data_IF_462243197181
#
_entry.id   IF_462243197181
#
_cell.length_a   1.000
_cell.length_b   1.000
_cell.length_c   1.000
_cell.angle_alpha   90.00
_cell.angle_beta   90.00
_cell.angle_gamma   90.00
#
_symmetry.space_group_name_H-M   'P 1'
#
loop_
_entity.id
_entity.type
_entity.pdbx_description
1 polymer ?
#
# COMPACT_ATOMS: atom_id res chain seq x y z
N UNK A 1 15.11 0.82 -29.71
CA UNK A 1 15.10 -0.98 -29.37
C UNK A 1 16.74 -0.48 -29.02
N UNK A 2 17.80 -0.29 -29.74
CA UNK A 2 19.28 -0.34 -28.53
C UNK A 2 19.26 0.59 -27.60
N UNK A 3 18.86 1.76 -27.86
CA UNK A 3 18.03 2.52 -26.79
C UNK A 3 17.76 2.29 -25.28
N UNK A 4 16.93 1.61 -25.63
CA UNK A 4 15.35 0.61 -24.41
C UNK A 4 16.65 0.06 -23.47
N UNK A 5 16.83 -1.12 -24.55
CA UNK A 5 18.49 -1.55 -23.85
C UNK A 5 19.34 -1.35 -22.68
N UNK A 6 19.81 -0.23 -23.44
CA UNK A 6 20.73 0.28 -22.53
C UNK A 6 20.31 0.77 -21.63
N UNK A 7 19.24 1.36 -21.87
CA UNK A 7 18.49 2.15 -20.07
C UNK A 7 18.06 0.98 -19.08
N UNK A 8 17.91 -0.02 -19.58
CA UNK A 8 17.33 -1.20 -18.77
C UNK A 8 18.70 -1.74 -18.20
N UNK A 9 19.93 -1.87 -19.00
CA UNK A 9 20.47 -2.72 -18.26
C UNK A 9 21.23 -1.92 -17.19
N UNK A 10 21.37 -0.39 -17.55
CA UNK A 10 21.27 1.24 -16.23
C UNK A 10 20.70 0.10 -15.30
N UNK A 11 19.36 0.61 -15.20
CA UNK A 11 18.67 0.29 -14.26
C UNK A 11 18.97 -1.13 -13.38
N UNK A 12 19.54 -1.74 -14.26
CA UNK A 12 19.36 -3.51 -13.52
C UNK A 12 20.81 -3.13 -12.74
N UNK A 13 22.17 -2.59 -13.51
CA UNK A 13 23.23 -2.40 -12.76
C UNK A 13 23.05 -1.56 -11.17
N UNK A 14 21.85 -0.31 -11.30
CA UNK A 14 21.85 0.51 -10.51
C UNK A 14 21.56 -0.65 -9.01
N UNK A 15 19.98 -1.60 -9.46
CA UNK A 15 19.60 -2.52 -8.54
C UNK A 15 20.72 -3.29 -7.83
N UNK A 16 21.21 -3.96 -9.01
CA UNK A 16 22.13 -4.59 -7.99
C UNK A 16 23.18 -3.96 -6.98
N UNK A 17 23.92 -2.85 -7.33
CA UNK A 17 24.77 -2.20 -6.43
C UNK A 17 23.59 -1.63 -5.14
N UNK A 18 22.29 -1.69 -5.53
CA UNK A 18 21.44 -1.30 -4.09
C UNK A 18 21.16 -2.38 -3.57
N UNK A 19 20.89 -3.48 -3.77
CA UNK A 19 21.26 -4.91 -3.16
C UNK A 19 21.94 -5.37 -2.94
N UNK A 20 23.12 -5.28 -3.09
CA UNK A 20 24.71 -5.60 -2.51
C UNK A 20 25.11 -5.05 -1.33
N UNK A 21 24.24 -4.08 -0.93
CA UNK A 21 24.51 -3.33 0.32
C UNK A 21 23.42 -4.34 1.61
N UNK A 22 22.90 -5.46 1.26
CA UNK A 22 22.03 -6.06 1.65
C UNK A 22 22.37 -7.33 2.09
N UNK A 23 22.06 -7.97 3.72
CA UNK A 23 22.55 -9.32 4.08
C UNK A 23 21.16 -10.12 4.62
N UNK A 24 21.44 -11.05 4.84
CA UNK A 24 21.32 -11.91 6.14
C UNK A 24 21.35 -11.46 7.25
N UNK A 25 20.68 -11.51 8.41
CA UNK A 25 20.84 -11.65 9.47
C UNK A 25 21.40 -12.71 9.70
N UNK A 26 22.60 -13.05 11.24
CA UNK A 26 22.84 -13.77 12.21
C UNK A 26 21.90 -14.40 12.65
N UNK A 27 21.51 -16.11 13.16
CA UNK A 27 20.67 -16.36 14.00
C UNK A 27 21.60 -15.39 15.36
N UNK A 28 22.07 -15.13 15.74
CA UNK A 28 22.65 -14.91 16.82
C UNK A 28 22.28 -13.43 17.22
N UNK A 29 22.58 -12.42 16.09
CA UNK A 29 22.75 -11.34 15.49
C UNK A 29 21.00 -10.74 15.72
N UNK A 30 20.13 -11.62 15.08
CA UNK A 30 18.91 -11.60 15.13
C UNK A 30 18.44 -11.15 16.60
N UNK A 31 18.21 -12.32 17.59
CA UNK A 31 18.58 -12.53 18.82
C UNK A 31 18.77 -11.09 18.96
N UNK A 32 19.81 -10.76 19.34
CA UNK A 32 20.39 -9.28 19.95
C UNK A 32 19.87 -8.00 19.69
N UNK A 33 19.51 -8.08 18.60
CA UNK A 33 18.44 -6.80 17.44
C UNK A 33 16.99 -6.72 18.13
N UNK A 34 16.74 -7.86 18.32
CA UNK A 34 15.21 -7.76 18.77
C UNK A 34 15.46 -7.50 20.30
N UNK A 35 16.31 -7.84 21.00
CA UNK A 35 16.31 -7.53 22.74
C UNK A 35 16.79 -5.94 22.70
N UNK A 36 17.33 -5.95 21.83
CA UNK A 36 18.04 -4.44 21.97
C UNK A 36 16.73 -3.19 21.16
N UNK A 37 15.99 -3.45 20.44
CA UNK A 37 14.72 -2.99 19.99
C UNK A 37 13.72 -3.19 20.76
N UNK A 38 13.57 -3.33 21.95
CA UNK A 38 12.17 -3.54 22.56
C UNK A 38 11.79 -1.98 23.11
N UNK A 39 12.99 -0.92 23.18
CA UNK A 39 13.05 0.53 23.20
C UNK A 39 12.61 1.53 22.12
N UNK A 40 12.79 1.46 21.09
CA UNK A 40 13.00 2.24 20.01
C UNK A 40 11.86 1.78 18.72
N UNK A 41 10.98 1.06 18.97
CA UNK A 41 9.83 0.88 18.22
C UNK A 41 9.37 2.04 16.98
N UNK A 42 8.85 2.09 16.12
CA UNK A 42 8.18 3.08 15.65
C UNK A 42 6.82 3.23 15.89
N UNK A 43 5.62 3.79 15.56
CA UNK A 43 4.48 4.05 15.94
C UNK A 43 3.61 2.72 15.88
N UNK A 44 3.44 2.25 14.50
CA UNK A 44 2.97 1.13 14.52
C UNK A 44 3.18 -0.38 15.05
N UNK A 45 4.62 -0.40 15.25
CA UNK A 45 5.25 -1.95 16.23
C UNK A 45 5.09 -1.69 17.25
N UNK A 46 4.98 -0.35 18.14
CA UNK A 46 4.42 0.62 19.22
C UNK A 46 2.80 0.00 19.44
N UNK A 47 2.03 0.55 18.84
CA UNK A 47 0.87 0.10 18.68
C UNK A 47 0.42 -1.66 18.41
N UNK A 48 1.23 -1.80 18.06
CA UNK A 48 0.57 -3.32 17.62
C UNK A 48 0.87 -4.34 18.69
N UNK A 49 2.17 -3.75 19.68
CA UNK A 49 2.95 -4.84 20.99
C UNK A 49 1.67 -4.16 21.30
N UNK A 50 1.53 -3.18 22.45
CA UNK A 50 0.15 -2.80 23.39
C UNK A 50 -0.81 -3.22 23.03
N UNK A 51 -1.57 -3.97 21.95
CA UNK A 51 -3.15 -4.46 21.94
C UNK A 51 -3.29 -5.68 21.00
N UNK A 52 -1.67 -6.42 20.99
CA UNK A 52 -2.20 -7.41 19.73
C UNK A 52 -1.16 -8.47 20.75
N UNK A 53 -1.40 -9.05 21.69
CA UNK A 53 -0.68 -10.31 21.75
C UNK A 53 -0.53 -11.61 21.00
N UNK A 54 0.10 -11.77 19.76
CA UNK A 54 0.88 -12.20 18.69
C UNK A 54 0.42 -12.43 17.04
N UNK A 55 0.55 -13.45 16.29
CA UNK A 55 0.76 -14.43 15.54
C UNK A 55 1.67 -14.82 15.07
N UNK A 56 2.82 -14.28 14.87
CA UNK A 56 4.39 -14.84 14.42
C UNK A 56 5.39 -14.24 15.39
N UNK A 57 6.19 -14.73 16.03
CA UNK A 57 7.00 -14.24 17.06
C UNK A 57 7.73 -13.45 16.18
N UNK A 58 8.83 -12.16 16.65
CA UNK A 58 9.32 -11.41 15.52
C UNK A 58 10.73 -12.24 15.52
N UNK A 59 11.14 -13.18 15.88
CA UNK A 59 12.61 -14.11 15.82
C UNK A 59 11.44 -15.25 14.41
N UNK A 60 10.72 -15.60 14.64
CA UNK A 60 9.71 -16.38 13.71
C UNK A 60 10.12 -15.65 11.92
N UNK A 61 9.31 -13.87 12.37
CA UNK A 61 9.37 -13.19 11.32
C UNK A 61 11.18 -13.67 10.76
N UNK A 62 12.06 -12.78 11.56
CA UNK A 62 13.28 -12.40 11.06
C UNK A 62 14.31 -13.73 10.88
N UNK A 63 13.44 -14.78 11.41
CA UNK A 63 14.26 -16.27 10.20
C UNK A 63 13.38 -16.97 9.26
N UNK A 64 12.75 -16.34 8.77
CA UNK A 64 11.60 -16.92 8.02
C UNK A 64 11.82 -16.07 6.63
N UNK A 65 12.59 -14.66 6.29
CA UNK A 65 12.91 -14.22 5.48
C UNK A 65 14.25 -14.76 4.78
N UNK A 66 14.34 -15.17 3.64
CA UNK A 66 15.37 -15.85 2.65
C UNK A 66 15.93 -15.51 1.81
N UNK A 67 15.57 -13.91 1.88
CA UNK A 67 16.20 -13.05 0.96
C UNK A 67 17.03 -12.19 1.94
N UNK A 68 18.18 -11.47 1.21
CA UNK A 68 18.68 -10.32 2.01
C UNK A 68 17.80 -9.21 2.67
N UNK A 69 18.22 -8.75 3.65
CA UNK A 69 16.86 -7.70 3.90
C UNK A 69 17.43 -6.27 4.73
N UNK A 70 18.60 -7.22 5.19
CA UNK A 70 19.09 -6.45 6.94
C UNK A 70 20.50 -5.35 5.73
N UNK A 71 20.39 -3.83 5.91
CA UNK A 71 21.24 -3.30 5.59
C UNK A 71 22.39 -3.24 6.47
N UNK A 72 23.60 -3.08 5.57
CA UNK A 72 24.84 -3.59 6.45
C UNK A 72 24.90 -2.53 7.39
N UNK A 73 25.25 -1.33 6.78
CA UNK A 73 25.26 0.21 7.58
C UNK A 73 24.26 0.54 8.69
N UNK A 74 23.04 0.37 8.44
CA UNK A 74 21.96 0.58 8.80
C UNK A 74 21.31 -0.21 9.73
N UNK A 75 21.40 -2.00 10.22
CA UNK A 75 20.80 -2.74 10.73
C UNK A 75 19.65 -2.40 11.50
N UNK A 76 19.63 -1.45 12.37
CA UNK A 76 18.78 -1.20 13.27
C UNK A 76 17.77 -0.47 12.59
N UNK A 77 17.54 0.44 11.55
CA UNK A 77 16.48 0.87 10.87
C UNK A 77 16.03 -0.27 9.86
N UNK A 78 16.83 -1.04 9.21
CA UNK A 78 15.97 -2.24 9.17
C UNK A 78 15.14 -3.54 9.64
N UNK A 79 15.48 -3.75 10.91
CA UNK A 79 14.65 -3.88 11.93
C UNK A 79 13.07 -3.32 12.42
N UNK A 80 13.73 -2.15 12.70
CA UNK A 80 12.57 -1.67 12.60
C UNK A 80 11.77 -1.55 11.41
N UNK A 81 11.90 -1.28 10.47
CA UNK A 81 10.96 -1.19 9.28
C UNK A 81 10.28 -2.53 9.35
N UNK A 82 11.20 -3.74 9.32
CA UNK A 82 10.18 -5.13 9.60
C UNK A 82 9.73 -5.25 10.80
N UNK A 83 9.44 -4.52 11.86
CA UNK A 83 8.52 -4.37 12.80
C UNK A 83 7.35 -3.50 12.71
N UNK A 84 7.77 -2.29 12.15
CA UNK A 84 6.84 -1.72 11.62
C UNK A 84 5.53 -2.25 10.65
N UNK A 85 6.01 -3.35 9.65
CA UNK A 85 5.07 -4.26 8.70
C UNK A 85 4.22 -5.23 9.40
N UNK A 86 5.59 -5.70 10.45
CA UNK A 86 4.86 -6.88 11.11
C UNK A 86 3.22 -6.22 11.87
N UNK A 87 3.59 -5.22 12.38
CA UNK A 87 2.91 -4.11 13.17
C UNK A 87 1.68 -4.15 12.52
N UNK A 88 1.86 -3.27 11.57
CA UNK A 88 1.05 -3.20 10.13
C UNK A 88 -0.23 -4.07 10.02
N UNK A 89 0.93 -5.61 9.70
CA UNK A 89 -0.13 -6.79 9.03
C UNK A 89 -0.84 -7.07 9.81
N UNK A 90 -0.41 -7.48 11.46
CA UNK A 90 -1.37 -7.68 12.66
C UNK A 90 -2.59 -6.76 12.99
N UNK A 91 -2.80 -5.56 12.65
CA UNK A 91 -3.27 -4.05 12.76
C UNK A 91 -4.88 -4.60 12.22
N UNK A 92 -3.89 -4.76 11.13
CA UNK A 92 -5.00 -5.27 9.73
C UNK A 92 -6.33 -5.90 9.51
N UNK A 93 -5.42 -6.85 10.18
CA UNK A 93 -5.93 -8.13 10.60
C UNK A 93 -7.32 -8.04 11.77
N UNK A 94 -7.03 -7.77 12.61
CA UNK A 94 -7.38 -7.58 14.03
C UNK A 94 -8.43 -6.56 14.35
N UNK A 95 -8.40 -5.18 13.83
CA UNK A 95 -9.36 -4.53 14.15
C UNK A 95 -10.62 -3.93 13.24
N UNK A 96 -11.19 -3.93 14.03
CA UNK A 96 -12.91 -3.04 13.32
C UNK A 96 -12.25 -2.14 13.12
N UNK A 97 -12.73 -1.62 11.63
CA UNK A 97 -12.52 -0.35 11.05
C UNK A 97 -12.78 1.21 11.97
N UNK A 98 -11.66 2.08 12.03
CA UNK A 98 -11.89 3.29 12.50
C UNK A 98 -11.30 3.33 14.08
N UNK A 99 -10.37 2.85 14.55
CA UNK A 99 -9.67 2.75 15.33
C UNK A 99 -9.22 4.40 15.40
N UNK A 100 -9.01 5.39 16.49
CA UNK A 100 -8.54 6.27 16.27
C UNK A 100 -7.17 6.21 16.61
N UNK A 101 -6.66 5.04 17.71
CA UNK A 101 -5.45 5.45 17.56
C UNK A 101 -4.44 4.39 16.52
N UNK A 102 -5.16 3.38 16.21
CA UNK A 102 -4.48 3.05 14.87
C UNK A 102 -4.63 4.33 13.62
N UNK A 103 -5.36 4.90 13.71
CA UNK A 103 -4.99 6.28 13.16
C UNK A 103 -4.35 6.45 13.13
N UNK A 104 -3.97 6.97 14.12
CA UNK A 104 -2.82 8.06 14.54
C UNK A 104 -1.94 7.61 14.47
N UNK A 105 -1.36 6.31 14.55
CA UNK A 105 -0.22 5.27 14.43
C UNK A 105 0.06 5.44 12.89
N UNK A 106 -0.96 5.08 12.12
CA UNK A 106 -0.86 4.86 10.62
C UNK A 106 0.01 6.05 9.92
N UNK A 107 -0.64 7.40 10.49
CA UNK A 107 -0.26 8.82 10.43
C UNK A 107 1.57 9.18 10.29
N UNK A 108 1.82 8.60 11.19
CA UNK A 108 3.11 8.36 11.80
C UNK A 108 4.02 8.08 10.48
N UNK A 109 3.56 6.99 10.48
CA UNK A 109 4.56 6.06 9.22
C UNK A 109 4.01 6.41 7.66
N UNK A 110 2.90 6.78 7.39
CA UNK A 110 2.73 6.87 6.39
C UNK A 110 2.28 8.45 5.76
N UNK A 111 2.75 9.65 6.80
CA UNK A 111 2.48 11.20 6.58
C UNK A 111 0.67 11.27 7.25
N UNK A 112 0.75 12.81 7.05
CA UNK A 112 -0.62 13.42 7.67
C UNK A 112 -1.16 13.93 6.21
N UNK A 113 -1.84 13.35 5.57
CA UNK A 113 -2.11 14.07 4.33
C UNK A 113 -3.42 14.83 4.69
N UNK A 114 -4.35 15.47 5.61
CA UNK A 114 -5.54 16.05 5.72
C UNK A 114 -4.87 17.27 5.51
N UNK A 115 -3.96 18.16 5.30
CA UNK A 115 -4.02 19.34 5.18
C UNK A 115 -4.11 19.44 3.42
N UNK A 116 -4.44 20.59 3.29
CA UNK A 116 -4.32 21.17 1.56
C UNK A 116 -3.11 21.32 0.74
N UNK A 117 -2.96 20.49 -0.02
CA UNK A 117 -2.10 19.59 -1.00
C UNK A 117 -2.05 20.38 -2.36
N UNK A 118 -0.84 21.34 -2.02
CA UNK A 118 0.23 21.86 -3.45
C UNK A 118 0.94 20.86 -3.99
N UNK A 119 0.32 19.99 -4.81
CA UNK A 119 1.39 18.94 -5.90
C UNK A 119 2.15 19.61 -6.78
N UNK A 120 3.31 20.03 -6.49
CA UNK A 120 4.27 20.48 -7.34
C UNK A 120 4.36 19.88 -8.72
N UNK A 121 4.13 20.10 -10.14
CA UNK A 121 4.37 19.57 -11.38
C UNK A 121 5.86 18.62 -11.45
N UNK A 122 6.69 19.12 -10.88
CA UNK A 122 8.27 18.09 -10.93
C UNK A 122 7.89 16.79 -10.09
N UNK A 123 6.71 16.46 -9.53
CA UNK A 123 6.72 15.19 -8.83
C UNK A 123 6.20 14.32 -9.80
N UNK A 124 5.76 14.90 -10.33
CA UNK A 124 5.12 13.83 -12.19
C UNK A 124 6.11 13.41 -12.71
N UNK A 125 7.01 14.09 -12.62
CA UNK A 125 7.74 14.04 -14.11
C UNK A 125 9.63 13.57 -13.50
N UNK A 126 9.69 13.61 -11.92
CA UNK A 126 10.65 13.48 -11.51
C UNK A 126 10.69 12.42 -10.39
N UNK A 127 11.53 10.92 -10.81
CA UNK A 127 11.33 9.86 -9.79
C UNK A 127 11.51 10.39 -7.99
N UNK A 128 12.47 11.26 -8.21
CA UNK A 128 12.99 11.46 -7.10
C UNK A 128 12.55 12.64 -6.00
N UNK A 129 11.82 13.59 -6.75
CA UNK A 129 11.13 14.62 -6.06
C UNK A 129 10.01 14.31 -6.00
N UNK A 130 9.90 13.09 -5.76
CA UNK A 130 7.96 12.45 -5.66
C UNK A 130 8.57 11.71 -4.47
N UNK A 131 9.60 11.00 -3.96
CA UNK A 131 10.05 10.10 -2.89
C UNK A 131 10.52 11.52 -2.09
N UNK A 132 10.89 12.34 -2.17
CA UNK A 132 11.64 13.27 -1.34
C UNK A 132 9.62 14.01 -1.00
N UNK A 133 9.21 14.42 -1.86
CA UNK A 133 7.90 14.89 -1.44
C UNK A 133 6.79 14.13 -0.50
N UNK A 134 6.79 13.26 -0.78
CA UNK A 134 6.46 11.69 -0.14
C UNK A 134 6.66 12.15 1.52
N UNK A 135 8.41 12.09 1.81
CA UNK A 135 9.17 12.06 2.92
C UNK A 135 9.21 13.33 3.68
N UNK A 136 9.19 14.48 3.06
CA UNK A 136 8.68 15.43 3.63
C UNK A 136 7.26 16.15 4.42
N UNK A 137 6.30 15.13 4.07
CA UNK A 137 4.88 14.96 4.45
C UNK A 137 4.73 13.74 5.37
N UNK A 138 5.63 13.33 5.97
CA UNK A 138 6.02 12.49 7.39
C UNK A 138 5.95 11.02 6.64
N UNK A 139 6.21 10.57 5.13
CA UNK A 139 6.17 9.32 5.25
C UNK A 139 7.46 8.92 5.20
N UNK A 140 7.44 7.49 6.03
CA UNK A 140 8.26 6.79 6.89
C UNK A 140 9.17 5.58 5.55
N UNK A 141 10.35 6.47 4.89
CA UNK A 141 10.89 5.44 3.90
C UNK A 141 10.98 4.33 4.19
N UNK A 142 11.74 3.62 5.60
CA UNK A 142 12.20 2.55 5.69
C UNK A 142 11.30 1.84 5.37
N UNK A 143 10.14 2.24 5.67
CA UNK A 143 9.28 0.71 5.14
C UNK A 143 8.99 -0.01 4.31
N UNK A 144 9.88 1.16 3.02
CA UNK A 144 9.99 0.32 1.64
C UNK A 144 11.63 0.15 1.57
N UNK A 145 12.25 0.58 2.50
CA UNK A 145 14.07 0.12 1.82
C UNK A 145 14.56 -0.71 2.16
N UNK A 146 13.99 -2.13 1.31
CA UNK A 146 14.15 -3.25 0.99
C UNK A 146 14.38 -3.43 -0.04
N UNK A 147 15.34 -4.55 -0.68
CA UNK A 147 15.93 -5.49 -2.05
C UNK A 147 13.94 -5.77 -2.01
N UNK A 148 13.78 -5.64 -3.66
CA UNK A 148 12.33 -5.75 -4.03
C UNK A 148 12.12 -7.16 -3.92
N UNK A 149 12.69 -8.54 -3.74
CA UNK A 149 12.16 -9.48 -3.22
C UNK A 149 12.33 -10.20 -2.31
N UNK A 150 12.93 -9.23 -1.26
CA UNK A 150 12.68 -9.14 0.47
C UNK A 150 11.58 -8.39 0.78
N UNK A 151 10.96 -7.41 0.17
CA UNK A 151 10.51 -6.48 0.20
C UNK A 151 8.81 -7.09 0.37
N UNK A 152 8.75 -7.82 -0.75
CA UNK A 152 7.68 -8.93 -1.46
C UNK A 152 7.44 -9.99 -0.59
N UNK A 153 8.09 -10.57 0.42
CA UNK A 153 8.77 -11.67 0.64
C UNK A 153 7.95 -11.44 2.23
N UNK A 154 8.52 -10.19 2.95
CA UNK A 154 8.00 -9.39 3.93
C UNK A 154 6.37 -9.39 3.59
N UNK A 155 6.00 -8.63 2.85
CA UNK A 155 4.00 -8.25 2.76
C UNK A 155 3.47 -9.63 3.26
N UNK A 156 4.06 -11.13 2.33
CA UNK A 156 3.05 -12.67 2.53
C UNK A 156 3.55 -12.29 3.78
N UNK A 157 4.63 -12.59 4.08
CA UNK A 157 4.78 -13.10 5.79
C UNK A 157 3.94 -12.61 6.97
N UNK A 158 3.89 -11.21 6.41
CA UNK A 158 3.10 -10.03 7.31
C UNK A 158 1.36 -10.65 7.19
N UNK A 159 0.87 -11.24 5.88
CA UNK A 159 -0.15 -11.05 5.05
C UNK A 159 -0.83 -9.89 4.93
N UNK A 160 0.23 -8.87 4.49
CA UNK A 160 -0.48 -7.54 4.32
C UNK A 160 -0.03 -7.91 2.40
N UNK A 161 0.71 -9.25 1.86
CA UNK A 161 -0.13 -9.69 0.60
C UNK A 161 -0.69 -11.14 0.83
N UNK A 162 -2.35 -10.69 0.33
CA UNK A 162 -2.70 -11.68 -0.52
C UNK A 162 -3.02 -11.93 -1.24
N UNK A 163 -2.44 -11.55 -2.50
CA UNK A 163 -2.31 -12.35 -3.98
C UNK A 163 -1.46 -13.23 -4.37
N UNK A 164 -0.68 -13.63 -3.10
CA UNK A 164 0.56 -14.87 -3.97
C UNK A 164 -0.64 -16.44 -3.93
N UNK A 165 -1.65 -16.27 -3.33
CA UNK A 165 -3.14 -16.95 -3.31
C UNK A 165 -3.96 -16.82 -4.68
N UNK A 166 -4.10 -15.74 -5.29
CA UNK A 166 -5.22 -15.45 -6.29
C UNK A 166 -4.37 -15.02 -7.08
N UNK A 167 -3.46 -15.78 -8.09
CA UNK A 167 -3.01 -15.98 -9.45
C UNK A 167 -4.20 -16.77 -10.54
N UNK A 168 -5.53 -16.14 -10.35
CA UNK A 168 -5.90 -16.29 -11.58
C UNK A 168 -4.96 -15.52 -13.02
N UNK A 169 -4.82 -16.67 -13.53
CA UNK A 169 -3.70 -16.19 -14.84
C UNK A 169 -5.14 -15.89 -15.40
N UNK A 170 -5.19 -14.38 -15.77
CA UNK A 170 -6.05 -14.05 -16.85
C UNK A 170 -5.66 -14.42 -18.53
N UNK A 171 -6.41 -14.98 -19.25
CA UNK A 171 -6.10 -16.13 -20.15
C UNK A 171 -5.00 -15.18 -21.33
N UNK A 172 -5.26 -14.13 -21.70
CA UNK A 172 -5.29 -13.31 -23.13
C UNK A 172 -4.32 -12.34 -23.07
N UNK A 173 -3.71 -11.89 -22.12
CA UNK A 173 -2.65 -11.19 -21.46
C UNK A 173 -1.15 -11.02 -22.07
N UNK A 174 -0.85 -11.10 -22.76
CA UNK A 174 0.83 -11.79 -23.51
C UNK A 174 1.48 -11.21 -22.25
N UNK A 175 1.97 -12.27 -21.44
CA UNK A 175 3.17 -11.61 -19.95
C UNK A 175 4.38 -10.61 -21.40
N UNK A 176 4.87 -9.66 -20.85
CA UNK A 176 6.08 -9.22 -21.16
C UNK A 176 7.48 -10.09 -21.07
N UNK A 177 7.56 -9.78 -22.13
CA UNK A 177 9.34 -10.78 -21.90
C UNK A 177 10.43 -10.23 -20.81
N UNK A 178 10.31 -9.15 -20.45
CA UNK A 178 10.91 -8.84 -19.69
C UNK A 178 10.27 -8.49 -18.56
N UNK A 179 11.18 -8.88 -17.15
CA UNK A 179 10.54 -9.29 -15.86
C UNK A 179 10.10 -8.27 -14.91
N UNK A 180 11.07 -6.87 -15.34
CA UNK A 180 10.86 -5.88 -14.29
C UNK A 180 9.47 -4.80 -15.23
N UNK A 181 9.47 -5.56 -16.61
CA UNK A 181 8.31 -5.17 -17.01
C UNK A 181 7.17 -5.55 -16.29
N UNK A 182 6.74 -6.69 -16.52
CA UNK A 182 5.58 -7.50 -16.34
C UNK A 182 5.52 -7.40 -14.68
N UNK A 183 6.72 -7.19 -14.15
CA UNK A 183 6.42 -6.76 -12.72
C UNK A 183 6.20 -5.74 -12.11
N UNK A 184 6.16 -4.64 -13.12
CA UNK A 184 6.09 -3.00 -12.97
C UNK A 184 4.11 -3.18 -13.43
N UNK A 185 3.78 -4.11 -13.94
CA UNK A 185 2.61 -3.83 -14.60
C UNK A 185 1.77 -5.05 -13.46
N UNK A 186 2.15 -5.80 -12.89
CA UNK A 186 1.63 -6.91 -11.74
C UNK A 186 1.71 -5.39 -10.60
N UNK A 187 2.30 -4.90 -10.52
CA UNK A 187 2.13 -3.96 -9.34
C UNK A 187 0.71 -2.84 -9.67
N UNK A 188 1.11 -2.33 -11.26
CA UNK A 188 -0.01 -0.95 -11.38
C UNK A 188 -1.80 -1.97 -11.36
N UNK A 189 -1.77 -3.16 -11.98
CA UNK A 189 -2.75 -3.68 -12.12
C UNK A 189 -3.63 -4.63 -10.53
N UNK A 190 -2.49 -4.60 -9.55
CA UNK A 190 -3.02 -4.88 -8.13
C UNK A 190 -3.39 -3.52 -7.55
N UNK A 191 -2.36 -2.32 -7.95
CA UNK A 191 -3.01 -1.25 -7.44
C UNK A 191 -4.24 -0.50 -7.81
N UNK A 192 -4.67 -0.78 -9.11
CA UNK A 192 -5.98 -0.35 -9.94
C UNK A 192 -6.52 -1.59 -8.96
N UNK A 193 -6.72 -2.56 -8.27
CA UNK A 193 -7.60 -3.73 -7.97
C UNK A 193 -8.30 -3.00 -6.73
N UNK A 194 -6.82 -2.40 -6.07
CA UNK A 194 -7.23 -2.26 -4.53
C UNK A 194 -8.48 -0.72 -4.48
N UNK A 195 -7.54 0.04 -5.36
CA UNK A 195 -8.24 1.33 -5.46
C UNK A 195 -10.19 0.77 -5.83
N UNK A 196 -10.44 0.37 -6.94
CA UNK A 196 -11.59 -0.05 -7.58
C UNK A 196 -12.25 -0.65 -6.36
N UNK A 197 -11.77 -1.78 -5.48
CA UNK A 197 -12.25 -2.78 -4.13
C UNK A 197 -13.04 -1.32 -3.37
N UNK A 198 -11.83 -0.86 -3.11
CA UNK A 198 -11.69 0.40 -1.69
C UNK A 198 -12.63 1.07 -2.29
N UNK A 199 -12.55 2.24 -3.64
CA UNK A 199 -13.96 3.06 -3.86
C UNK A 199 -15.11 2.49 -3.91
N UNK A 200 -15.28 0.95 -4.60
CA UNK A 200 -16.93 0.14 -3.85
C UNK A 200 -17.05 0.02 -3.02
N UNK A 201 -16.52 -0.12 -1.90
CA UNK A 201 -17.03 -0.26 -0.24
C UNK A 201 -17.15 1.02 0.02
N UNK A 202 -16.38 2.45 -0.30
CA UNK A 202 -16.59 3.57 0.02
C UNK A 202 -17.91 3.73 -0.47
N UNK A 203 -18.44 3.53 -1.99
CA UNK A 203 -19.42 4.15 -1.94
C UNK A 203 -20.60 3.18 -1.75
N UNK A 204 -21.04 1.96 -0.84
CA UNK A 204 -21.46 1.39 -0.37
C UNK A 204 -22.07 1.34 1.19
N UNK A 205 -20.56 2.03 1.76
CA UNK A 205 -20.43 2.52 3.30
C UNK A 205 -21.63 3.98 2.93
N UNK A 206 -21.07 4.75 2.15
CA UNK A 206 -22.10 5.74 2.33
C UNK A 206 -23.25 5.92 2.56
N UNK A 207 -23.95 4.84 0.60
CA UNK A 207 -24.83 5.28 0.28
C UNK A 207 -25.75 4.16 1.36
N UNK A 208 -25.06 3.58 2.39
CA UNK A 208 -25.82 2.58 3.46
C UNK A 208 -26.09 4.15 4.67
N UNK A 209 -24.90 4.59 4.99
CA UNK A 209 -25.26 5.56 5.85
C UNK A 209 -25.86 6.49 5.59
N UNK A 210 -26.30 7.09 4.39
CA UNK A 210 -26.86 8.22 3.61
C UNK A 210 -28.34 7.66 3.73
N UNK A 211 -28.73 6.42 3.55
CA UNK A 211 -30.04 5.83 3.43
C UNK A 211 -30.45 5.67 4.58
N UNK A 212 -29.73 5.14 5.58
CA UNK A 212 -30.32 5.28 7.19
C UNK A 212 -30.80 6.45 7.61
N UNK A 213 -29.71 7.79 7.23
CA UNK A 213 -30.05 8.92 7.52
C UNK A 213 -31.04 9.83 6.88
N UNK A 214 -31.49 9.87 5.75
CA UNK A 214 -32.24 10.58 5.04
C UNK A 214 -33.05 10.03 3.73
N UNK A 215 -33.40 8.32 4.20
CA UNK A 215 -34.19 7.08 3.39
C UNK A 215 -33.87 7.32 2.32
N UNK A 216 -34.32 6.57 1.71
CA UNK A 216 -33.88 5.96 0.24
C UNK A 216 -33.89 6.68 -0.82
N UNK A 217 -34.31 7.47 -0.98
CA UNK A 217 -33.98 8.90 -1.90
C UNK A 217 -33.45 9.81 -1.06
N UNK A 218 -32.31 10.00 -0.75
CA UNK A 218 -31.71 11.04 -0.34
C UNK A 218 -30.95 11.07 -1.29
N UNK A 219 -30.44 10.45 -2.43
CA UNK A 219 -29.82 11.39 -3.80
C UNK A 219 -29.92 12.46 -3.74
N UNK A 220 -31.57 12.53 -4.48
CA UNK A 220 -32.30 13.50 -4.93
C UNK A 220 -32.39 14.67 -3.90
N UNK A 221 -32.51 14.52 -2.80
CA UNK A 221 -32.51 15.50 -1.27
C UNK A 221 -30.82 15.93 -1.09
N UNK A 222 -29.65 15.75 -1.27
CA UNK A 222 -28.58 16.28 -1.08
C UNK A 222 -27.60 15.87 -2.13
N UNK A 223 -27.41 15.60 -3.00
CA UNK A 223 -26.56 15.81 -4.20
C UNK A 223 -27.31 16.93 -4.65
N UNK A 224 -26.34 17.71 -5.70
CA UNK A 224 -26.71 19.12 -6.53
C UNK A 224 -27.43 18.01 -7.77
N UNK A 225 -28.11 19.15 -8.42
CA UNK A 225 -28.80 19.24 -9.43
C UNK A 225 -27.82 18.12 -10.47
N UNK A 226 -26.88 19.23 -11.11
CA UNK A 226 -25.95 18.73 -11.84
C UNK A 226 -24.99 17.29 -11.52
N UNK A 227 -24.74 16.98 -10.42
CA UNK A 227 -24.26 15.91 -9.67
C UNK A 227 -24.91 14.24 -10.33
N UNK A 228 -26.59 15.06 -9.60
CA UNK A 228 -27.53 13.65 -10.00
C UNK A 228 -27.77 13.33 -11.19
N UNK A 229 -27.62 14.79 -12.45
CA UNK A 229 -28.12 13.85 -13.50
C UNK A 229 -26.68 13.56 -14.59
N UNK A 230 -25.28 13.75 -13.42
CA UNK A 230 -24.52 12.91 -14.39
C UNK A 230 -24.14 11.52 -14.08
N UNK A 231 -24.76 11.40 -12.47
CA UNK A 231 -24.58 9.95 -12.64
C UNK A 231 -25.61 9.28 -13.10
N UNK A 232 -27.09 9.75 -13.52
CA UNK A 232 -27.85 9.30 -13.93
C UNK A 232 -27.33 8.63 -15.38
N UNK A 233 -27.10 10.01 -16.29
CA UNK A 233 -26.65 9.52 -17.59
C UNK A 233 -25.29 8.76 -17.16
N UNK A 234 -23.97 8.02 -16.56
CA UNK A 234 -23.33 6.89 -16.32
C UNK A 234 -24.22 5.84 -15.96
N UNK A 235 -25.24 5.76 -15.23
CA UNK A 235 -25.73 4.68 -14.52
C UNK A 235 -26.00 4.15 -15.61
N UNK A 236 -27.21 4.81 -16.56
CA UNK A 236 -28.00 4.54 -17.80
C UNK A 236 -26.44 3.89 -18.75
N UNK A 237 -25.62 4.78 -19.42
CA UNK A 237 -24.26 3.78 -20.29
C UNK A 237 -24.14 2.63 -19.54
N UNK A 238 -24.06 2.58 -18.16
CA UNK A 238 -23.80 1.31 -17.61
C UNK A 238 -24.31 0.01 -17.85
N UNK A 239 -25.75 0.64 -17.75
CA UNK A 239 -26.92 -0.41 -17.83
C UNK A 239 -27.36 -1.19 -19.08
N UNK A 240 -27.12 0.18 -19.94
CA UNK A 240 -27.04 -0.36 -21.52
C UNK A 240 -25.55 -1.11 -22.09
N UNK A 241 -24.62 -1.19 -21.47
CA UNK A 241 -23.30 -1.79 -21.35
C UNK A 241 -23.22 -3.37 -21.30
N UNK A 242 -24.45 -3.49 -20.44
CA UNK A 242 -24.82 -4.65 -19.72
C UNK A 242 -23.80 -4.67 -18.26
N UNK A 243 -23.30 -3.74 -17.85
CA UNK A 243 -22.98 -3.93 -16.61
C UNK A 243 -24.39 -2.96 -15.52
N UNK A 244 -24.53 -3.91 -14.58
CA UNK A 244 -25.25 -3.10 -13.39
C UNK A 244 -24.87 -2.66 -12.09
N UNK A 245 -24.66 -1.42 -12.54
CA UNK A 245 -24.17 -0.51 -11.50
C UNK A 245 -25.15 -0.83 -10.14
N UNK A 246 -24.90 -1.67 -9.41
CA UNK A 246 -25.47 -1.98 -7.92
C UNK A 246 -25.74 -1.15 -6.80
N UNK A 247 -24.74 -0.10 -7.41
CA UNK A 247 -24.53 0.58 -6.27
C UNK A 247 -24.67 2.37 -6.91
N UNK A 248 -25.32 3.37 -5.50
CA UNK A 248 -25.55 4.53 -5.98
C UNK A 248 -24.28 5.40 -5.51
N UNK A 249 -24.21 6.97 -6.17
CA UNK A 249 -23.20 7.74 -5.52
C UNK A 249 -22.94 8.34 -4.64
N UNK A 250 -21.69 9.38 -4.38
CA UNK A 250 -21.00 9.57 -3.29
C UNK A 250 -20.14 10.64 -3.65
N UNK A 251 -20.15 11.76 -3.07
CA UNK A 251 -19.92 13.42 -3.36
C UNK A 251 -18.84 13.54 -4.04
N UNK A 252 -17.71 12.41 -3.40
CA UNK A 252 -16.36 12.57 -3.99
C UNK A 252 -15.93 12.82 -5.89
N UNK A 253 -17.05 12.09 -6.94
CA UNK A 253 -16.73 11.53 -7.82
C UNK A 253 -16.66 12.48 -9.15
N UNK A 254 -17.10 13.92 -8.62
CA UNK A 254 -17.27 15.05 -9.05
C UNK A 254 -15.59 15.78 -9.31
N UNK A 255 -14.46 15.52 -8.59
CA UNK A 255 -13.00 15.79 -8.71
C UNK A 255 -12.40 15.06 -9.43
N UNK A 256 -12.73 14.49 -10.83
CA UNK A 256 -11.39 14.15 -11.55
C UNK A 256 -11.79 15.44 -13.28
N UNK A 257 -11.07 16.21 -13.12
CA UNK A 257 -10.30 17.19 -14.34
C UNK A 257 -9.09 16.51 -14.55
#
# INVERSE_FOLDING_TARGET
EQELSKQLDHYRSIAKQYESGFRLPQAVEASRLLADMQLDSGAMAAYARERFNGAMSMQELVTSISRPWMREMDTARSVTALMELQGLGSALRSIQGFDNALTTALRADFGDWRDRIAFPQVIFENPVARTEFYVERGFNSSLTDFPEEAFQQSLVLVGLDTDSQDSTEWPETLRATDTIEEMAFRRTNKCHNYLQRLERRLRQFIDAAMTAQYGADWPKKRLTPQMLESWETKKSRAESSGVRLTHRPTASQFVSK
#
